data_IF_420110916013
#
_entry.id   IF_420110916013
#
_cell.length_a   1.000
_cell.length_b   1.000
_cell.length_c   1.000
_cell.angle_alpha   90.00
_cell.angle_beta   90.00
_cell.angle_gamma   90.00
#
_symmetry.space_group_name_H-M   'P 1'
#
loop_
_entity.id
_entity.type
_entity.pdbx_description
1 polymer ?
#
# COMPACT_ATOMS: atom_id res chain seq x y z
N UNK A 1 -44.41 -49.74 32.56
CA UNK A 1 -43.55 -50.98 31.64
C UNK A 1 -42.80 -50.38 31.05
N UNK A 2 -41.53 -50.28 30.80
CA UNK A 2 -40.94 -49.93 29.22
C UNK A 2 -41.54 -48.14 28.71
N UNK A 3 -40.19 -47.33 28.87
CA UNK A 3 -38.72 -47.11 28.10
C UNK A 3 -39.01 -46.67 26.63
N UNK A 4 -39.07 -45.55 26.08
CA UNK A 4 -37.76 -44.94 25.64
C UNK A 4 -37.47 -43.90 25.29
N UNK A 5 -36.39 -43.20 25.77
CA UNK A 5 -35.68 -41.56 25.69
C UNK A 5 -35.25 -41.75 24.30
N UNK A 6 -35.76 -40.15 23.54
CA UNK A 6 -34.84 -39.66 22.49
C UNK A 6 -35.36 -38.33 22.87
N UNK A 7 -34.16 -37.43 23.74
CA UNK A 7 -33.44 -36.11 23.64
C UNK A 7 -33.06 -35.81 22.07
N UNK A 8 -33.65 -35.79 21.21
CA UNK A 8 -33.08 -35.03 20.00
C UNK A 8 -32.31 -33.51 20.42
N UNK A 9 -31.06 -33.84 20.88
CA UNK A 9 -30.57 -32.76 20.89
C UNK A 9 -29.83 -32.16 19.89
N UNK A 10 -30.93 -30.97 19.50
CA UNK A 10 -30.46 -29.87 18.18
C UNK A 10 -29.20 -29.33 18.73
N UNK A 11 -27.88 -29.72 18.09
CA UNK A 11 -26.73 -29.35 17.97
C UNK A 11 -27.21 -28.03 16.87
N UNK A 12 -27.33 -27.09 17.27
CA UNK A 12 -27.56 -25.35 16.21
C UNK A 12 -25.37 -25.55 16.46
N UNK A 13 -25.17 -26.53 15.36
CA UNK A 13 -23.83 -26.11 14.50
C UNK A 13 -24.19 -24.57 14.29
N UNK A 14 -23.83 -23.59 14.32
CA UNK A 14 -23.64 -22.56 13.61
C UNK A 14 -22.63 -22.55 13.02
N UNK A 15 -22.78 -23.15 12.07
CA UNK A 15 -21.68 -23.29 11.05
C UNK A 15 -21.56 -21.66 10.49
N UNK A 16 -20.67 -20.81 11.20
CA UNK A 16 -20.27 -19.94 10.63
C UNK A 16 -19.59 -19.59 9.87
N UNK A 17 -20.55 -19.47 8.67
CA UNK A 17 -20.43 -19.38 7.07
C UNK A 17 -19.69 -17.90 7.35
N UNK A 18 -18.37 -18.15 7.47
CA UNK A 18 -17.16 -16.64 6.75
C UNK A 18 -17.77 -16.65 5.53
N UNK A 19 -18.77 -15.82 4.81
CA UNK A 19 -18.83 -15.47 3.30
C UNK A 19 -18.11 -14.52 3.46
N UNK A 20 -16.68 -14.80 3.11
CA UNK A 20 -15.60 -13.89 2.73
C UNK A 20 -16.49 -12.59 1.49
N UNK A 21 -16.87 -11.78 1.90
CA UNK A 21 -17.74 -10.84 1.32
C UNK A 21 -16.37 -10.24 0.37
N UNK A 22 -16.34 -10.94 -1.23
CA UNK A 22 -15.33 -10.69 -2.30
C UNK A 22 -16.19 -9.64 -2.91
N UNK A 23 -17.58 -9.45 -2.10
CA UNK A 23 -18.43 -8.21 -2.79
C UNK A 23 -18.96 -7.04 -2.92
N UNK A 24 -18.11 -6.19 -1.82
CA UNK A 24 -17.67 -5.00 -1.14
C UNK A 24 -16.65 -4.06 -1.84
N UNK A 25 -15.75 -4.37 -2.88
CA UNK A 25 -14.50 -3.93 -2.99
C UNK A 25 -13.93 -4.27 -4.89
N UNK A 26 -14.12 -3.11 -5.38
CA UNK A 26 -13.21 -3.52 -6.56
C UNK A 26 -12.02 -3.08 -6.34
N UNK A 27 -10.64 -4.24 -6.54
CA UNK A 27 -9.26 -3.88 -6.52
C UNK A 27 -8.89 -4.03 -8.06
N UNK A 28 -7.93 -3.34 -8.05
CA UNK A 28 -6.92 -3.60 -9.87
C UNK A 28 -5.84 -2.67 -9.34
N UNK A 29 -4.40 -3.75 -9.85
CA UNK A 29 -3.31 -2.79 -10.14
C UNK A 29 -3.23 -1.28 -11.09
N UNK A 30 -2.59 -1.01 -10.67
CA UNK A 30 -2.17 0.25 -11.30
C UNK A 30 -0.63 0.73 -11.56
N UNK A 31 -0.63 1.75 -12.28
CA UNK A 31 1.09 1.94 -12.52
C UNK A 31 1.10 3.27 -12.49
N UNK A 32 2.06 3.76 -12.16
CA UNK A 32 2.12 5.31 -11.56
C UNK A 32 3.38 6.00 -12.33
N UNK A 33 3.24 7.00 -13.81
CA UNK A 33 4.57 6.92 -13.72
C UNK A 33 5.09 8.20 -13.17
N UNK A 34 6.34 8.25 -12.29
CA UNK A 34 6.35 9.68 -11.80
C UNK A 34 7.79 9.84 -12.31
N UNK A 35 7.65 11.22 -13.05
CA UNK A 35 8.68 12.18 -13.30
C UNK A 35 10.10 12.72 -12.45
N UNK A 36 10.92 12.63 -12.10
CA UNK A 36 11.32 13.22 -11.52
C UNK A 36 13.00 13.84 -12.12
N UNK A 37 13.31 14.84 -11.60
CA UNK A 37 14.20 15.58 -11.94
C UNK A 37 15.00 16.51 -10.87
N UNK A 38 16.04 16.08 -10.28
CA UNK A 38 16.34 16.53 -9.15
C UNK A 38 17.95 16.18 -9.27
N UNK A 39 18.39 17.26 -8.24
CA UNK A 39 19.93 16.89 -8.06
C UNK A 39 20.67 16.22 -6.52
N UNK A 40 21.64 15.04 -6.59
CA UNK A 40 21.04 13.95 -5.98
C UNK A 40 22.70 13.75 -5.45
N UNK A 41 23.40 13.93 -4.36
CA UNK A 41 24.60 13.33 -4.14
C UNK A 41 25.38 12.18 -4.63
N UNK A 42 26.49 12.20 -5.29
CA UNK A 42 26.90 11.39 -5.72
C UNK A 42 27.94 10.39 -5.03
N UNK A 43 27.44 8.90 -5.09
CA UNK A 43 27.78 7.56 -4.23
C UNK A 43 29.09 7.87 -3.96
N UNK A 44 29.76 7.56 -2.96
CA UNK A 44 31.51 7.86 -2.87
C UNK A 44 31.62 5.69 -3.14
N UNK A 45 30.97 5.23 -3.24
CA UNK A 45 31.22 3.67 -4.30
C UNK A 45 31.22 3.65 -5.56
N UNK A 46 30.95 5.09 -6.61
CA UNK A 46 31.53 4.78 -7.43
C UNK A 46 33.03 4.96 -7.33
N UNK A 47 33.67 5.64 -6.53
CA UNK A 47 35.39 6.25 -6.59
C UNK A 47 36.23 4.13 -5.95
N UNK A 48 36.21 3.65 -6.16
CA UNK A 48 37.13 2.98 -6.07
C UNK A 48 38.57 3.22 -6.28
N UNK A 49 38.66 4.06 -6.35
CA UNK A 49 39.92 4.94 -7.05
C UNK A 49 40.16 6.24 -5.77
N UNK A 50 40.59 5.76 -4.77
CA UNK A 50 41.70 6.79 -4.07
C UNK A 50 40.84 8.01 -3.41
N UNK A 51 40.46 7.85 -2.15
CA UNK A 51 40.59 8.59 -1.23
C UNK A 51 40.26 10.17 -1.82
N UNK A 52 39.25 10.95 -1.90
CA UNK A 52 38.57 12.50 -1.42
C UNK A 52 37.23 12.22 -1.80
N UNK A 53 36.32 11.52 -0.97
CA UNK A 53 34.90 11.93 -1.64
C UNK A 53 34.84 13.21 -1.11
N UNK A 54 34.45 14.30 -2.16
CA UNK A 54 33.90 15.44 -1.82
C UNK A 54 32.62 15.53 -2.09
N UNK A 55 31.71 15.15 -0.49
CA UNK A 55 30.60 14.70 -0.33
C UNK A 55 29.63 15.95 -0.85
N UNK A 56 30.24 17.31 -1.75
CA UNK A 56 29.52 18.02 -2.27
C UNK A 56 29.33 17.93 -3.63
N UNK A 57 29.91 16.76 -4.32
CA UNK A 57 29.45 16.55 -5.69
C UNK A 57 28.43 16.02 -5.79
N UNK A 58 27.42 17.08 -7.05
CA UNK A 58 25.70 16.60 -7.10
C UNK A 58 26.01 16.06 -8.27
N UNK A 59 25.55 14.93 -8.86
CA UNK A 59 24.68 14.88 -10.10
C UNK A 59 23.13 14.78 -10.40
N UNK A 60 23.05 14.88 -11.31
CA UNK A 60 21.54 15.20 -12.24
C UNK A 60 20.72 13.57 -12.28
N UNK A 61 19.64 13.14 -11.65
CA UNK A 61 18.74 12.67 -11.72
C UNK A 61 17.57 12.71 -12.81
N UNK A 62 17.40 12.67 -13.84
CA UNK A 62 16.49 12.77 -14.62
C UNK A 62 16.22 11.68 -15.43
N UNK A 63 14.87 11.33 -14.72
CA UNK A 63 14.40 10.09 -14.99
C UNK A 63 12.71 9.59 -15.05
N UNK A 64 11.89 8.60 -15.64
CA UNK A 64 10.39 8.60 -15.39
C UNK A 64 10.64 7.16 -14.34
N UNK A 65 10.28 6.89 -13.35
CA UNK A 65 10.03 5.77 -12.21
C UNK A 65 8.47 5.29 -12.50
N UNK A 66 8.16 4.19 -12.92
CA UNK A 66 6.77 3.71 -12.90
C UNK A 66 6.79 3.18 -11.05
N UNK A 67 6.21 3.63 -10.39
CA UNK A 67 5.87 3.01 -9.03
C UNK A 67 4.29 2.01 -9.32
N UNK A 68 3.99 1.03 -8.73
CA UNK A 68 3.29 -0.11 -8.83
C UNK A 68 2.63 -0.14 -7.61
N UNK A 69 1.30 0.28 -7.91
CA UNK A 69 0.38 -0.05 -6.53
C UNK A 69 -1.10 -1.25 -7.01
N UNK A 70 -1.83 -1.34 -5.78
CA UNK A 70 -3.28 -1.62 -6.24
C UNK A 70 -4.05 -0.29 -5.33
N UNK A 71 -5.17 -0.59 -6.52
CA UNK A 71 -6.22 0.52 -6.32
C UNK A 71 -7.71 0.02 -5.59
N UNK A 72 -7.79 0.09 -4.31
CA UNK A 72 -9.23 -0.90 -4.13
C UNK A 72 -10.77 0.43 -3.68
N UNK A 73 -11.69 0.11 -4.33
CA UNK A 73 -12.57 1.11 -4.17
C UNK A 73 -13.83 0.59 -3.77
N UNK A 74 -14.91 1.32 -3.05
CA UNK A 74 -15.81 0.27 -2.54
C UNK A 74 -16.93 0.10 -3.17
N UNK A 75 -17.71 -0.75 -3.26
CA UNK A 75 -18.66 -0.77 -4.14
C UNK A 75 -19.79 0.33 -4.34
N UNK A 76 -20.62 0.54 -5.46
CA UNK A 76 -21.73 1.37 -4.92
C UNK A 76 -22.57 1.31 -3.89
N UNK A 77 -22.61 0.03 -3.28
CA UNK A 77 -23.79 -0.11 -2.50
C UNK A 77 -23.28 0.46 -1.03
N UNK A 78 -22.01 0.50 -0.99
CA UNK A 78 -21.82 0.96 0.35
C UNK A 78 -21.90 2.30 0.72
N UNK A 79 -22.19 3.37 1.52
CA UNK A 79 -22.35 4.18 2.52
C UNK A 79 -21.29 5.13 1.68
N UNK A 80 -21.20 5.88 0.31
CA UNK A 80 -20.15 6.77 -0.24
C UNK A 80 -19.31 7.73 0.47
N UNK A 81 -20.24 7.94 1.70
CA UNK A 81 -20.08 9.16 2.05
C UNK A 81 -18.30 9.83 1.44
N UNK A 82 -17.23 8.28 1.88
CA UNK A 82 -15.88 9.11 1.74
C UNK A 82 -15.26 8.90 0.05
N UNK A 83 -16.35 8.37 -0.92
CA UNK A 83 -15.64 8.19 -2.21
C UNK A 83 -14.76 8.86 -2.85
N UNK A 84 -14.78 10.40 -2.09
CA UNK A 84 -13.29 11.36 -2.44
C UNK A 84 -12.20 11.19 -2.09
N UNK A 85 -12.16 10.11 -0.65
CA UNK A 85 -11.29 10.03 -0.18
C UNK A 85 -10.43 8.74 -0.36
N UNK A 86 -8.75 8.82 -0.99
CA UNK A 86 -8.43 7.86 -1.09
C UNK A 86 -7.11 7.91 -0.13
N UNK A 87 -6.57 6.67 0.91
CA UNK A 87 -6.09 6.16 1.71
C UNK A 87 -4.56 6.11 0.81
N UNK A 88 -3.77 6.56 0.94
CA UNK A 88 -2.28 6.01 0.42
C UNK A 88 -1.84 5.48 1.63
N UNK A 89 -1.69 4.48 1.12
CA UNK A 89 -0.77 3.04 2.08
C UNK A 89 0.58 2.84 1.91
N UNK A 90 1.64 3.05 2.31
CA UNK A 90 2.70 3.12 2.17
C UNK A 90 3.46 2.15 3.28
N UNK A 91 3.91 1.26 3.05
CA UNK A 91 4.57 0.18 3.68
C UNK A 91 5.82 0.59 4.30
N UNK A 92 6.37 -0.66 5.64
CA UNK A 92 7.57 -0.43 6.40
C UNK A 92 8.70 -0.55 5.74
N UNK A 93 9.90 -0.30 6.04
CA UNK A 93 11.29 -0.96 5.43
C UNK A 93 10.85 -2.73 5.49
N UNK A 94 11.65 -3.60 4.14
CA UNK A 94 11.47 -4.43 3.69
C UNK A 94 10.31 -4.87 3.28
N UNK A 95 9.35 -4.52 3.35
CA UNK A 95 8.19 -4.96 2.76
C UNK A 95 8.04 -4.39 1.67
N UNK A 96 6.77 -5.05 0.59
CA UNK A 96 5.81 -4.45 -0.34
C UNK A 96 4.31 -4.17 -0.17
N UNK A 97 3.44 -3.46 -0.78
CA UNK A 97 2.15 -3.09 -0.46
C UNK A 97 1.23 -4.07 -0.41
N UNK A 98 1.81 -5.36 -0.71
CA UNK A 98 1.40 -6.78 0.35
C UNK A 98 0.74 -6.51 1.87
N UNK A 99 2.07 -5.46 2.61
CA UNK A 99 1.80 -5.57 3.50
C UNK A 99 0.28 -5.07 3.89
N UNK A 100 0.17 -4.35 3.34
CA UNK A 100 -1.72 -3.64 3.18
C UNK A 100 -2.87 -4.31 2.44
N UNK A 101 -1.97 -5.12 1.78
CA UNK A 101 -3.13 -5.61 0.53
C UNK A 101 -2.59 -7.44 0.18
N UNK A 102 -2.74 -8.03 1.32
CA UNK A 102 -2.04 -9.34 1.20
C UNK A 102 -2.85 -10.60 0.18
N UNK A 103 -2.31 -10.58 -0.85
CA UNK A 103 -2.17 -11.63 -1.97
C UNK A 103 -2.60 -13.34 -1.41
N UNK A 104 -1.68 -13.47 -0.59
CA UNK A 104 -2.17 -14.69 0.12
C UNK A 104 -3.53 -14.94 0.83
N UNK A 105 -3.96 -16.17 0.59
CA UNK A 105 -5.31 -16.82 1.19
C UNK A 105 -5.08 -16.22 2.86
N UNK A 106 -4.16 -17.40 3.52
CA UNK A 106 -4.28 -17.04 5.13
C UNK A 106 -4.11 -15.82 5.46
N UNK A 107 -3.41 -14.89 5.06
CA UNK A 107 -3.30 -13.49 5.09
C UNK A 107 -4.62 -12.45 4.95
N UNK A 108 -5.41 -12.83 3.77
CA UNK A 108 -6.59 -11.96 3.73
C UNK A 108 -7.52 -12.00 4.34
N UNK A 109 -7.59 -12.18 5.89
CA UNK A 109 -8.26 -11.18 7.07
C UNK A 109 -7.72 -10.63 7.51
N UNK A 110 -6.31 -10.06 7.40
CA UNK A 110 -5.77 -9.39 7.95
C UNK A 110 -5.11 -7.82 6.88
N UNK A 111 -5.86 -8.10 5.87
CA UNK A 111 -6.04 -6.66 4.76
C UNK A 111 -6.80 -5.05 5.42
N UNK A 112 -5.64 -4.30 5.35
CA UNK A 112 -6.13 -2.91 5.95
C UNK A 112 -7.44 -2.70 4.76
N UNK A 113 -6.52 -2.79 3.11
CA UNK A 113 -7.16 -2.20 2.37
C UNK A 113 -8.50 -2.72 2.03
N UNK A 114 -8.51 -3.97 2.51
CA UNK A 114 -10.45 -4.63 2.59
C UNK A 114 -11.03 -3.78 3.60
N UNK A 115 -10.35 -4.19 4.85
CA UNK A 115 -11.19 -3.42 6.17
C UNK A 115 -11.96 -2.05 5.47
N UNK A 116 -10.25 -1.33 5.20
CA UNK A 116 -11.18 0.32 4.89
C UNK A 116 -11.92 0.43 3.89
N UNK A 117 -11.63 -0.39 2.85
CA UNK A 117 -13.33 -0.63 1.59
C UNK A 117 -14.48 -0.59 2.31
N UNK A 118 -14.29 -1.98 2.94
CA UNK A 118 -15.99 -1.87 3.95
C UNK A 118 -16.42 -0.71 4.55
N UNK A 119 -15.70 0.03 5.28
CA UNK A 119 -15.85 1.37 5.84
C UNK A 119 -16.51 2.63 4.68
N UNK A 120 -16.13 2.29 3.51
CA UNK A 120 -16.52 3.00 2.27
C UNK A 120 -15.43 4.02 2.15
N UNK A 121 -13.71 3.91 2.52
CA UNK A 121 -12.78 4.42 1.99
C UNK A 121 -11.90 4.06 0.47
N UNK A 122 -11.50 4.53 -0.64
CA UNK A 122 -10.54 3.92 -1.46
C UNK A 122 -9.44 3.59 -0.77
N UNK A 123 -8.84 3.02 -1.06
CA UNK A 123 -7.19 2.76 -0.59
C UNK A 123 -6.45 2.40 -2.16
N UNK A 124 -5.10 3.38 -2.01
CA UNK A 124 -3.57 2.97 -2.93
C UNK A 124 -2.24 2.18 -2.04
N UNK A 125 -2.43 0.75 -2.47
CA UNK A 125 -1.13 0.14 -1.58
C UNK A 125 -0.12 0.56 -2.40
N UNK A 126 0.80 1.46 -2.17
CA UNK A 126 2.02 1.40 -3.30
C UNK A 126 3.54 0.58 -2.91
N UNK A 127 4.47 0.15 -4.25
CA UNK A 127 5.55 -0.76 -3.75
C UNK A 127 6.39 0.83 -3.97
N UNK A 128 6.93 1.19 -2.50
CA UNK A 128 7.68 2.30 -3.33
C UNK A 128 9.23 2.23 -3.91
N UNK A 129 9.72 3.20 -4.31
CA UNK A 129 10.68 3.14 -5.36
C UNK A 129 11.78 2.06 -4.98
N UNK A 130 12.37 1.12 -5.97
CA UNK A 130 13.40 0.22 -5.40
C UNK A 130 13.29 -1.22 -4.98
N UNK A 131 11.42 -1.46 -4.60
CA UNK A 131 11.08 -3.04 -4.10
C UNK A 131 10.00 -3.04 -4.61
N UNK A 132 9.68 -4.39 -4.25
CA UNK A 132 8.04 -4.83 -5.41
C UNK A 132 8.43 -4.84 -6.69
N UNK A 133 7.17 -4.29 -7.43
CA UNK A 133 7.23 -4.68 -8.92
C UNK A 133 7.17 -2.83 -9.24
N UNK A 134 7.50 -2.09 -8.08
CA UNK A 134 7.73 -0.77 -8.65
C UNK A 134 9.45 -0.62 -9.21
N UNK A 135 9.99 0.21 -10.21
CA UNK A 135 10.91 0.74 -10.80
C UNK A 135 12.10 0.31 -9.66
N UNK A 136 13.21 0.09 -10.28
CA UNK A 136 14.69 -0.61 -9.54
C UNK A 136 15.12 0.64 -10.34
N UNK A 137 15.99 2.22 -8.99
CA UNK A 137 17.30 2.90 -9.73
C UNK A 137 18.28 1.89 -10.03
N UNK A 138 18.82 2.20 -10.95
CA UNK A 138 20.50 1.65 -11.54
C UNK A 138 21.35 2.03 -9.97
N UNK A 139 21.38 2.96 -9.54
CA UNK A 139 22.15 3.40 -8.17
C UNK A 139 21.64 3.44 -7.09
N UNK A 140 22.04 2.78 -6.32
CA UNK A 140 21.08 2.12 -4.88
C UNK A 140 20.73 3.18 -3.96
N UNK A 141 21.89 4.06 -3.91
CA UNK A 141 21.82 5.65 -3.85
C UNK A 141 20.60 6.42 -4.01
N UNK A 142 20.02 5.84 -5.20
CA UNK A 142 18.45 7.07 -5.55
C UNK A 142 17.64 6.58 -4.63
N UNK A 143 18.06 4.84 -4.18
CA UNK A 143 16.70 4.18 -3.49
C UNK A 143 17.09 5.04 -1.80
N UNK A 144 16.28 6.18 -1.73
CA UNK A 144 16.32 6.66 0.02
C UNK A 144 14.91 5.80 0.86
N UNK A 145 15.24 5.15 1.32
CA UNK A 145 14.35 4.62 2.56
C UNK A 145 14.34 5.53 3.59
N UNK A 146 13.12 6.55 3.71
CA UNK A 146 13.39 7.43 5.00
C UNK A 146 13.55 6.73 6.19
N UNK A 147 14.78 6.96 6.91
CA UNK A 147 15.11 6.88 8.37
C UNK A 147 13.64 6.84 9.13
N UNK A 148 12.84 5.43 9.62
CA UNK A 148 11.33 6.01 10.06
C UNK A 148 11.56 6.66 11.39
N UNK A 149 11.74 8.28 11.39
CA UNK A 149 11.49 9.02 12.51
C UNK A 149 11.24 10.24 12.14
N UNK A 150 10.08 10.31 11.70
CA UNK A 150 9.28 11.22 11.60
C UNK A 150 7.76 11.26 11.59
N UNK A 151 7.00 11.37 12.79
CA UNK A 151 5.84 11.47 12.85
C UNK A 151 5.04 12.33 12.90
N UNK A 152 4.70 12.77 11.41
CA UNK A 152 4.57 14.37 10.95
C UNK A 152 3.33 13.86 10.13
N UNK A 153 2.13 13.92 9.93
CA UNK A 153 1.25 13.90 8.90
C UNK A 153 1.42 15.20 8.09
N UNK A 154 2.11 14.86 6.60
CA UNK A 154 2.09 15.02 5.98
C UNK A 154 0.60 15.36 4.78
N UNK A 155 0.02 16.57 5.13
CA UNK A 155 -1.04 16.46 4.06
C UNK A 155 -0.79 17.44 3.47
N UNK A 156 -0.04 16.63 2.45
CA UNK A 156 -0.01 17.67 1.18
C UNK A 156 -1.19 17.02 0.18
N UNK A 157 -1.82 18.12 -0.56
CA UNK A 157 -2.74 17.78 -2.15
C UNK A 157 -2.08 17.32 -2.75
N UNK A 158 -2.02 15.87 -3.19
CA UNK A 158 -1.44 15.23 -4.44
C UNK A 158 -2.42 15.36 -5.33
N UNK A 159 -2.49 16.04 -6.04
CA UNK A 159 -3.33 15.62 -7.46
C UNK A 159 -2.80 14.31 -7.93
N UNK A 160 -3.83 13.66 -7.62
CA UNK A 160 -3.70 12.03 -8.43
C UNK A 160 -3.71 12.13 -9.67
N UNK A 161 -2.87 11.68 -10.72
CA UNK A 161 -3.58 12.09 -12.50
C UNK A 161 -4.00 10.78 -12.78
N UNK A 162 -5.15 11.03 -11.56
CA UNK A 162 -6.78 10.27 -12.08
C UNK A 162 -7.97 11.46 -12.34
N UNK A 163 -7.37 12.22 -12.41
CA UNK A 163 -8.52 12.99 -13.00
C UNK A 163 -10.06 13.14 -12.35
N UNK A 164 -9.93 13.02 -10.46
CA UNK A 164 -10.76 13.35 -9.51
C UNK A 164 -9.89 14.09 -8.53
N UNK A 165 -10.77 15.24 -8.31
CA UNK A 165 -10.44 16.00 -7.21
C UNK A 165 -10.96 15.39 -5.79
N UNK A 166 -9.65 14.72 -5.09
CA UNK A 166 -9.97 14.02 -3.55
C UNK A 166 -9.33 14.36 -2.72
N UNK A 167 -9.71 14.19 -1.27
CA UNK A 167 -8.72 13.92 -0.50
C UNK A 167 -7.63 13.06 -0.15
N UNK A 168 -6.43 13.18 -0.27
CA UNK A 168 -5.17 12.11 -0.11
C UNK A 168 -5.30 12.43 1.75
N UNK A 169 -5.38 10.80 2.44
CA UNK A 169 -4.47 10.43 3.55
C UNK A 169 -3.88 9.35 3.42
N UNK A 170 -2.74 9.61 3.86
CA UNK A 170 -1.19 9.08 4.26
C UNK A 170 -1.38 8.30 5.34
N UNK A 171 -1.60 6.61 5.59
CA UNK A 171 -1.29 5.88 6.70
C UNK A 171 0.33 5.59 6.48
N UNK A 172 0.57 5.45 7.45
CA UNK A 172 2.36 5.06 7.67
C UNK A 172 1.85 4.16 9.24
N UNK A 173 3.01 2.89 8.94
CA UNK A 173 3.37 2.07 10.01
C UNK A 173 3.32 3.26 11.43
N UNK A 174 3.06 3.00 12.64
CA UNK A 174 3.23 3.76 13.60
C UNK A 174 4.41 3.04 13.86
#
# INVERSE_FOLDING_TARGET
MHLLFYVFSLLFHLSRTYVAAQGACACSSVTIPVHVNVLVPKDPTDEFAGLKSNASELRRVDATYDIYGIFCQPDTTVSSQNKDVVQLLVHGFSYTGEYWSPSVEEFRNYSYAAFSCGHGFSSLAVDVLGVGLSSRPVNASDVRHSPQRSLGRCSRTYQLALGKTGQLVTILWV
#
